data_IF_406255131051
#
_entry.id   IF_406255131051
#
_cell.length_a   1.000
_cell.length_b   1.000
_cell.length_c   1.000
_cell.angle_alpha   90.00
_cell.angle_beta   90.00
_cell.angle_gamma   90.00
#
_symmetry.space_group_name_H-M   'P 1'
#
loop_
_entity.id
_entity.type
_entity.pdbx_description
1 polymer ?
#
# COMPACT_ATOMS: atom_id res chain seq x y z
N UNK A 1 -11.48 -2.26 14.73
CA UNK A 1 -10.24 -2.13 15.51
C UNK A 1 -9.79 -0.74 15.36
N UNK A 2 -9.32 -0.40 16.37
CA UNK A 2 -8.61 1.14 16.43
C UNK A 2 -7.17 0.91 16.03
N UNK A 3 -6.43 2.03 16.45
CA UNK A 3 -5.22 2.10 15.28
C UNK A 3 -4.36 1.67 16.63
N UNK A 4 -3.22 0.84 16.83
CA UNK A 4 -2.39 1.18 17.59
C UNK A 4 -1.67 2.13 18.45
N UNK A 5 -1.17 2.47 19.82
CA UNK A 5 -0.54 3.27 19.54
C UNK A 5 1.09 3.29 18.64
N UNK A 6 1.28 2.55 18.52
CA UNK A 6 2.47 2.46 17.56
C UNK A 6 2.16 3.10 15.90
N UNK A 7 0.91 2.32 15.72
CA UNK A 7 0.41 2.36 14.20
C UNK A 7 -0.10 3.93 14.41
N UNK A 8 -0.58 4.72 15.21
CA UNK A 8 -0.47 6.06 15.36
C UNK A 8 0.61 7.10 15.58
N UNK A 9 1.70 6.50 16.06
CA UNK A 9 2.97 6.84 16.09
C UNK A 9 3.29 7.35 14.88
N UNK A 10 3.49 5.97 13.69
CA UNK A 10 3.74 5.82 12.46
C UNK A 10 2.93 6.80 11.33
N UNK A 11 1.62 7.12 11.65
CA UNK A 11 0.54 7.83 11.37
C UNK A 11 1.39 9.00 11.39
N UNK A 12 1.35 9.97 12.66
CA UNK A 12 1.39 10.98 12.67
C UNK A 12 3.08 11.66 12.62
N UNK A 13 3.92 10.81 12.50
CA UNK A 13 5.72 10.84 11.98
C UNK A 13 5.23 10.90 10.66
N UNK A 14 4.89 10.24 9.82
CA UNK A 14 5.00 9.77 8.53
C UNK A 14 3.84 11.45 8.16
N UNK A 15 3.26 11.86 8.12
CA UNK A 15 2.46 13.21 8.17
C UNK A 15 2.80 14.37 8.34
N UNK A 16 3.86 14.10 9.97
CA UNK A 16 4.56 15.74 9.84
C UNK A 16 5.59 15.76 8.79
N UNK A 17 6.16 14.89 8.29
CA UNK A 17 7.40 15.08 7.62
C UNK A 17 6.62 14.83 5.84
N UNK A 18 5.28 15.19 5.75
CA UNK A 18 4.82 15.18 3.97
C UNK A 18 4.57 14.38 3.56
N UNK A 19 5.10 13.13 4.43
CA UNK A 19 5.11 11.84 3.43
C UNK A 19 3.85 11.21 2.74
N UNK A 20 2.55 11.31 3.55
CA UNK A 20 1.09 10.71 3.49
C UNK A 20 0.74 11.89 2.53
N UNK A 21 0.10 11.93 1.18
CA UNK A 21 -0.39 12.61 0.83
C UNK A 21 -2.08 12.08 0.32
N UNK A 22 -2.79 12.60 0.74
CA UNK A 22 -4.49 12.43 0.46
C UNK A 22 -4.82 12.13 -1.47
N UNK A 23 -5.12 10.83 -1.14
CA UNK A 23 -5.40 10.21 -2.33
C UNK A 23 -6.67 11.41 -2.76
N UNK A 24 -6.06 12.28 -4.28
CA UNK A 24 -6.83 12.91 -4.36
C UNK A 24 -7.83 12.04 -5.31
N UNK A 25 -9.10 12.46 -6.38
CA UNK A 25 -9.39 11.98 -7.31
C UNK A 25 -9.01 12.38 -8.18
N UNK A 26 -7.65 12.80 -8.68
CA UNK A 26 -7.30 13.74 -10.05
C UNK A 26 -5.90 12.07 -10.10
N UNK A 27 -5.63 11.29 -9.07
CA UNK A 27 -4.83 9.80 -8.98
C UNK A 27 -4.81 8.92 -10.31
N UNK A 28 -6.18 8.58 -10.09
CA UNK A 28 -6.89 8.24 -11.53
C UNK A 28 -7.75 8.78 -12.75
N UNK A 29 -7.46 10.11 -12.73
CA UNK A 29 -8.49 10.79 -13.36
C UNK A 29 -7.76 10.59 -14.70
N UNK A 30 -8.32 10.02 -15.92
CA UNK A 30 -7.40 9.63 -17.24
C UNK A 30 -6.39 8.20 -17.35
N UNK A 31 -6.57 8.11 -16.04
CA UNK A 31 -5.93 6.95 -16.15
C UNK A 31 -6.98 5.53 -16.66
N UNK A 32 -6.14 4.64 -17.59
CA UNK A 32 -6.70 3.61 -18.11
C UNK A 32 -7.08 2.46 -17.31
N UNK A 33 -7.59 1.54 -17.19
CA UNK A 33 -8.05 -0.17 -16.83
C UNK A 33 -6.35 -0.03 -15.42
N UNK A 34 -7.04 -0.06 -14.18
CA UNK A 34 -6.19 -0.25 -13.25
C UNK A 34 -7.26 -1.53 -12.03
N UNK A 35 -5.60 -2.42 -12.06
CA UNK A 35 -5.94 -2.95 -10.89
C UNK A 35 -5.56 -3.04 -9.58
N UNK A 36 -6.46 -3.42 -8.70
CA UNK A 36 -5.65 -3.14 -7.32
C UNK A 36 -5.29 -4.38 -6.45
N UNK A 37 -4.54 -4.52 -6.08
CA UNK A 37 -3.95 -5.29 -4.93
C UNK A 37 -4.15 -4.93 -3.64
N UNK A 38 -5.12 -5.46 -2.88
CA UNK A 38 -5.80 -4.92 -1.46
C UNK A 38 -5.88 -5.86 -0.57
N UNK A 39 -6.25 -5.44 0.62
CA UNK A 39 -6.52 -7.02 1.43
C UNK A 39 -8.03 -7.04 1.44
N UNK A 40 -8.74 -8.37 1.46
CA UNK A 40 -10.40 -8.35 1.65
C UNK A 40 -11.18 -8.10 2.83
N UNK A 41 -10.01 -7.27 3.63
CA UNK A 41 -10.94 -6.67 5.15
C UNK A 41 -11.93 -5.88 4.93
N UNK A 42 -13.09 -6.39 4.90
CA UNK A 42 -14.12 -5.72 4.48
C UNK A 42 -14.41 -4.55 5.22
N UNK A 43 -14.25 -3.94 6.14
CA UNK A 43 -13.73 -2.66 6.98
C UNK A 43 -13.33 -1.81 6.16
N UNK A 44 -11.94 -2.34 4.83
CA UNK A 44 -11.37 -1.29 4.22
C UNK A 44 -11.87 -1.62 2.85
N UNK A 45 -12.17 -2.43 2.63
CA UNK A 45 -12.29 -3.32 0.83
C UNK A 45 -13.85 -2.33 0.07
N UNK A 46 -14.84 -2.61 0.83
CA UNK A 46 -16.23 -2.18 0.10
C UNK A 46 -15.81 -0.57 0.23
N UNK A 47 -15.63 -0.12 1.38
CA UNK A 47 -15.94 1.38 1.47
C UNK A 47 -15.01 2.40 0.64
N UNK A 48 -13.74 1.69 1.19
CA UNK A 48 -12.38 2.80 0.22
C UNK A 48 -11.80 2.16 -1.03
N UNK A 49 -12.26 0.87 -1.42
CA UNK A 49 -12.03 0.57 -2.81
C UNK A 49 -12.97 0.59 -3.63
N UNK A 50 -14.23 -0.49 -3.59
CA UNK A 50 -15.48 -0.69 -4.18
C UNK A 50 -16.11 0.53 -4.68
N UNK A 51 -16.60 1.16 -3.46
CA UNK A 51 -17.38 2.41 -4.11
C UNK A 51 -16.51 3.61 -4.59
N UNK A 52 -15.02 4.02 -4.25
CA UNK A 52 -14.84 4.97 -4.94
C UNK A 52 -14.58 4.73 -6.99
N UNK A 53 -13.99 3.05 -6.80
CA UNK A 53 -13.71 2.94 -7.87
C UNK A 53 -15.86 2.82 -8.98
N UNK A 54 -16.45 2.43 -8.32
CA UNK A 54 -17.66 2.11 -8.74
C UNK A 54 -18.03 3.70 -8.94
N UNK A 55 -18.17 4.62 -8.08
CA UNK A 55 -18.54 6.12 -8.16
C UNK A 55 -17.47 6.41 -9.54
N UNK A 56 -16.31 6.19 -9.77
CA UNK A 56 -15.55 6.64 -10.77
C UNK A 56 -16.10 6.04 -12.30
N UNK A 57 -16.18 4.75 -12.01
CA UNK A 57 -16.79 4.10 -13.42
C UNK A 57 -18.36 4.98 -13.51
N UNK A 58 -19.04 5.31 -12.77
CA UNK A 58 -20.52 5.92 -13.32
C UNK A 58 -20.32 6.95 -13.49
N UNK A 59 -19.13 7.64 -13.38
CA UNK A 59 -18.73 8.82 -13.77
C UNK A 59 -18.64 9.07 -15.25
N UNK A 60 -17.46 8.15 -15.33
CA UNK A 60 -16.38 7.80 -16.94
C UNK A 60 -16.87 6.87 -17.77
N UNK A 61 -17.57 5.82 -17.36
CA UNK A 61 -18.11 4.86 -18.04
C UNK A 61 -17.17 4.20 -18.66
N UNK A 62 -15.66 4.20 -18.28
CA UNK A 62 -14.38 3.80 -19.38
C UNK A 62 -13.30 3.45 -18.43
N UNK A 63 -13.39 3.33 -17.16
CA UNK A 63 -12.65 2.71 -16.18
C UNK A 63 -12.96 1.11 -16.21
N UNK A 64 -12.14 0.04 -16.30
CA UNK A 64 -12.55 -1.33 -15.85
C UNK A 64 -11.08 -1.68 -14.20
N UNK A 65 -11.94 -2.07 -13.39
CA UNK A 65 -11.57 -2.19 -12.04
C UNK A 65 -11.20 -3.31 -11.53
N UNK A 66 -9.94 -4.26 -11.46
CA UNK A 66 -9.77 -5.44 -11.49
C UNK A 66 -8.94 -5.36 -9.90
N UNK A 67 -9.96 -5.97 -8.94
CA UNK A 67 -9.91 -6.10 -7.80
C UNK A 67 -8.99 -7.53 -7.77
N UNK A 68 -7.68 -7.60 -7.10
CA UNK A 68 -6.98 -8.68 -6.57
C UNK A 68 -6.52 -8.71 -4.91
N UNK A 69 -7.51 -9.64 -4.38
CA UNK A 69 -7.54 -9.34 -3.16
C UNK A 69 -7.28 -10.45 -2.49
N UNK A 70 -5.82 -11.12 -1.14
CA UNK A 70 -5.56 -11.88 -0.53
C UNK A 70 -5.33 -11.39 0.76
N UNK A 71 -5.63 -12.46 1.53
CA UNK A 71 -5.46 -11.68 2.85
C UNK A 71 -4.06 -11.51 3.12
N UNK A 72 -3.49 -10.90 4.03
CA UNK A 72 -2.26 -9.66 3.51
C UNK A 72 -2.13 -8.65 2.83
N UNK A 73 -3.03 -8.85 2.07
CA UNK A 73 -2.72 -7.71 0.60
C UNK A 73 -1.52 -7.75 0.00
N UNK A 74 -0.81 -6.70 -0.33
CA UNK A 74 0.31 -6.51 -1.03
C UNK A 74 1.11 -6.77 0.07
N UNK A 75 1.58 -7.24 1.68
CA UNK A 75 2.23 -7.71 2.25
C UNK A 75 2.72 -9.08 1.62
N UNK A 76 2.23 -9.52 0.89
CA UNK A 76 2.67 -10.81 0.47
C UNK A 76 3.46 -11.00 -0.51
N UNK A 77 3.56 -9.67 -1.54
CA UNK A 77 4.49 -9.31 -2.74
C UNK A 77 6.03 -9.01 -1.87
N UNK A 78 6.14 -8.55 -0.96
CA UNK A 78 7.75 -8.34 -0.42
C UNK A 78 7.80 -9.89 -0.12
N UNK A 79 9.02 -10.49 -0.37
CA UNK A 79 9.23 -11.69 -0.34
C UNK A 79 10.07 -12.04 0.62
N UNK A 80 10.48 -10.83 1.72
CA UNK A 80 11.15 -11.13 2.97
C UNK A 80 9.81 -10.68 4.31
N UNK A 81 8.55 -10.85 3.86
CA UNK A 81 7.45 -10.72 4.47
C UNK A 81 7.26 -12.06 5.29
N UNK A 82 7.04 -12.00 6.90
CA UNK A 82 6.71 -12.75 7.91
C UNK A 82 5.44 -13.86 7.26
N UNK A 83 4.58 -13.33 6.31
CA UNK A 83 2.99 -13.91 5.86
C UNK A 83 3.52 -14.44 4.65
N UNK A 84 4.68 -15.05 4.04
CA UNK A 84 5.07 -15.61 3.47
C UNK A 84 5.44 -16.86 3.84
N UNK A 85 4.05 -17.90 4.14
CA UNK A 85 4.48 -19.17 4.80
C UNK A 85 5.40 -20.42 4.18
N UNK A 86 6.21 -21.28 4.80
CA UNK A 86 7.01 -21.61 4.34
C UNK A 86 6.06 -23.09 3.09
N UNK A 87 6.58 -23.58 2.25
CA UNK A 87 5.97 -24.36 1.33
C UNK A 87 4.72 -23.62 0.83
N UNK A 88 4.31 -22.47 1.03
CA UNK A 88 3.14 -21.83 0.07
C UNK A 88 3.56 -20.90 -1.30
N UNK A 89 2.86 -20.74 -2.53
CA UNK A 89 3.21 -19.95 -3.29
C UNK A 89 2.43 -18.48 -3.53
N UNK A 90 2.20 -17.99 -2.35
CA UNK A 90 0.97 -17.39 -2.77
C UNK A 90 1.45 -16.09 -2.93
N UNK A 91 2.33 -15.84 -3.06
CA UNK A 91 3.41 -14.36 -3.35
C UNK A 91 3.76 -14.38 -4.70
N UNK A 92 3.88 -16.18 -5.45
CA UNK A 92 4.24 -16.01 -6.79
C UNK A 92 2.95 -16.13 -7.50
N UNK A 93 1.90 -16.27 -6.81
CA UNK A 93 0.37 -16.70 -7.64
C UNK A 93 0.23 -15.61 -7.74
N UNK A 94 0.05 -14.55 -6.91
CA UNK A 94 -0.37 -12.97 -6.45
C UNK A 94 0.40 -12.09 -7.95
N UNK A 95 2.07 -12.37 -7.72
CA UNK A 95 2.28 -11.86 -8.90
C UNK A 95 1.86 -12.89 -10.66
N UNK A 96 1.54 -13.83 -10.60
CA UNK A 96 0.73 -13.99 -11.52
C UNK A 96 -0.34 -13.49 -12.25
N UNK A 97 -1.25 -13.31 -11.07
CA UNK A 97 -2.64 -12.39 -11.24
C UNK A 97 -1.94 -10.90 -11.63
N UNK A 98 -1.13 -10.41 -11.26
CA UNK A 98 -0.51 -8.85 -11.62
C UNK A 98 -0.14 -9.30 -13.00
N UNK A 99 0.55 -10.35 -13.70
CA UNK A 99 0.77 -10.37 -15.07
C UNK A 99 -0.20 -10.98 -15.72
N UNK A 100 -1.20 -11.48 -14.87
CA UNK A 100 -2.36 -11.69 -16.03
C UNK A 100 -3.49 -10.56 -16.44
N UNK A 101 -3.74 -9.64 -15.23
CA UNK A 101 -4.17 -8.49 -15.37
C UNK A 101 -3.36 -7.46 -16.45
N UNK A 102 -1.97 -7.50 -16.58
CA UNK A 102 -0.89 -6.58 -17.46
C UNK A 102 -1.13 -6.99 -18.88
N UNK A 103 -1.25 -8.29 -18.75
CA UNK A 103 -1.63 -9.22 -19.93
C UNK A 103 -2.83 -8.89 -20.94
N UNK A 104 -3.75 -8.39 -20.07
CA UNK A 104 -5.74 -8.25 -20.54
C UNK A 104 -5.59 -6.87 -20.39
N UNK A 105 -4.53 -5.96 -20.64
CA UNK A 105 -4.43 -4.57 -20.71
C UNK A 105 -4.11 -3.60 -19.91
N UNK A 106 -4.45 -3.74 -18.62
CA UNK A 106 -4.70 -3.39 -17.45
C UNK A 106 -3.26 -2.06 -17.38
N UNK A 107 -3.16 -0.58 -17.29
CA UNK A 107 -2.06 0.10 -17.42
C UNK A 107 -1.83 0.59 -16.42
N UNK A 108 -2.41 0.53 -15.14
CA UNK A 108 -2.35 1.03 -13.72
C UNK A 108 -2.51 -0.36 -12.72
N UNK A 109 -1.46 -0.02 -11.93
CA UNK A 109 -1.83 -1.01 -10.60
C UNK A 109 -1.50 -0.32 -9.46
N UNK A 110 -2.67 -0.19 -8.50
CA UNK A 110 -3.02 0.53 -6.85
C UNK A 110 -1.95 -0.83 -6.25
N UNK A 111 -1.18 -0.52 -5.23
CA UNK A 111 -0.81 -1.39 -3.86
C UNK A 111 -1.49 -0.45 -2.91
N UNK A 112 -1.82 -1.40 -1.94
CA UNK A 112 -2.93 -0.96 -0.74
C UNK A 112 -2.57 -1.92 0.29
N UNK A 113 -1.76 -1.28 1.35
CA UNK A 113 -1.78 -1.39 2.46
C UNK A 113 -2.59 -0.87 3.41
N UNK A 114 -3.11 -1.45 4.54
CA UNK A 114 -3.94 -0.62 5.90
C UNK A 114 -3.14 -0.79 7.00
N UNK A 115 -3.93 0.14 8.25
CA UNK A 115 -3.83 0.13 9.56
C UNK A 115 -5.54 0.53 10.06
N UNK A 116 -5.75 -0.40 10.99
CA UNK A 116 -4.90 -1.64 11.40
C UNK A 116 -4.83 -3.00 10.47
N UNK A 117 -4.30 -3.28 10.81
CA UNK A 117 -3.83 -4.82 9.49
C UNK A 117 -4.10 -6.34 10.42
N UNK A 118 -4.96 -6.95 11.15
CA UNK A 118 -5.39 -8.30 11.63
C UNK A 118 -3.88 -9.32 11.09
N UNK A 119 -3.79 -9.20 10.36
CA UNK A 119 -3.11 -9.98 9.36
C UNK A 119 -1.28 -9.97 9.72
N UNK A 120 -1.08 -8.34 9.79
CA UNK A 120 0.18 -7.75 10.27
C UNK A 120 0.24 -8.22 11.64
N UNK A 121 -0.66 -7.71 12.60
CA UNK A 121 -0.38 -8.15 13.86
C UNK A 121 -0.19 -9.26 14.35
N UNK A 122 -0.98 -10.31 13.90
CA UNK A 122 -1.02 -11.47 13.88
C UNK A 122 0.79 -12.46 13.71
N UNK A 123 1.04 -11.85 12.73
CA UNK A 123 2.64 -12.01 12.16
C UNK A 123 3.76 -11.30 13.06
N UNK A 124 3.13 -10.47 13.55
CA UNK A 124 3.78 -9.35 14.23
C UNK A 124 5.21 -8.30 13.54
N UNK A 125 4.02 -8.30 12.30
CA UNK A 125 4.70 -7.06 11.51
C UNK A 125 4.42 -5.96 12.07
N UNK A 126 5.32 -5.16 11.77
CA UNK A 126 6.02 -3.83 12.96
C UNK A 126 4.98 -3.02 11.26
N UNK A 127 4.25 -1.50 11.93
CA UNK A 127 3.89 -0.86 11.41
C UNK A 127 4.42 -0.01 10.15
N UNK A 128 5.76 0.14 10.81
CA UNK A 128 6.72 0.95 9.79
C UNK A 128 6.85 -0.25 8.69
N UNK A 129 7.35 -1.85 8.70
CA UNK A 129 7.09 -2.99 7.99
C UNK A 129 6.13 -2.87 6.96
N UNK A 130 5.48 -2.61 7.71
CA UNK A 130 3.75 -2.55 6.81
C UNK A 130 4.11 -1.73 5.36
N UNK A 131 4.29 -0.26 5.63
CA UNK A 131 4.37 0.12 4.59
C UNK A 131 5.83 0.23 3.23
N UNK A 132 7.07 -0.55 4.41
CA UNK A 132 8.41 -1.25 3.37
C UNK A 132 8.24 -1.88 2.55
N UNK A 133 6.73 -2.62 2.63
CA UNK A 133 6.52 -4.09 2.04
C UNK A 133 5.78 -2.96 0.60
N UNK A 134 5.13 -1.95 0.78
CA UNK A 134 4.76 -1.39 -0.25
C UNK A 134 5.47 -0.99 -1.26
N UNK A 135 6.53 -0.56 -0.91
CA UNK A 135 8.07 -0.04 -1.61
C UNK A 135 8.47 -1.71 -2.40
N UNK A 136 8.93 -2.50 -1.46
CA UNK A 136 9.42 -3.52 -1.79
C UNK A 136 8.52 -4.47 -2.66
N UNK A 137 7.07 -4.10 -3.11
CA UNK A 137 6.49 -4.69 -3.53
C UNK A 137 6.45 -4.18 -5.19
N UNK A 138 6.06 -2.86 -4.80
CA UNK A 138 6.77 -1.90 -6.25
C UNK A 138 7.46 -2.21 -6.54
N UNK A 139 9.23 -2.42 -6.37
CA UNK A 139 10.51 -2.57 -6.82
C UNK A 139 10.49 -4.04 -7.58
N UNK A 140 9.55 -5.07 -6.65
CA UNK A 140 9.64 -6.27 -7.59
C UNK A 140 8.87 -6.34 -8.66
N UNK A 141 7.39 -5.88 -8.45
CA UNK A 141 7.23 -5.96 -9.76
C UNK A 141 7.76 -5.12 -11.12
N UNK A 142 8.33 -4.00 -10.86
CA UNK A 142 8.85 -2.90 -11.79
C UNK A 142 10.18 -3.59 -12.22
N UNK A 143 11.06 -3.87 -11.21
CA UNK A 143 12.54 -4.43 -11.80
C UNK A 143 12.51 -5.83 -11.90
N UNK A 144 11.84 -6.95 -10.52
CA UNK A 144 12.32 -7.79 -10.85
C UNK A 144 11.79 -8.88 -11.58
N UNK A 145 10.33 -8.50 -11.83
CA UNK A 145 9.34 -9.09 -12.81
C UNK A 145 9.37 -8.58 -14.14
N UNK A 146 10.22 -7.46 -14.12
CA UNK A 146 9.86 -6.87 -15.27
C UNK A 146 8.77 -5.93 -16.22
N UNK A 147 8.40 -5.79 -15.18
CA UNK A 147 6.80 -4.72 -15.00
C UNK A 147 6.70 -3.67 -15.33
N UNK A 148 7.70 -3.05 -16.53
CA UNK A 148 7.95 -1.59 -16.13
C UNK A 148 6.86 -0.82 -17.13
N UNK A 149 6.26 -1.14 -17.99
CA UNK A 149 5.44 -0.63 -18.99
C UNK A 149 4.02 0.21 -17.92
N UNK A 150 3.86 -0.32 -17.04
CA UNK A 150 2.52 0.12 -16.61
C UNK A 150 3.01 0.90 -15.46
N UNK A 151 2.12 2.24 -14.74
CA UNK A 151 1.62 2.85 -13.57
C UNK A 151 2.27 1.92 -12.60
N UNK A 152 2.80 2.11 -11.36
CA UNK A 152 2.63 1.63 -9.98
C UNK A 152 2.51 2.15 -9.20
N UNK A 153 1.34 2.96 -8.05
CA UNK A 153 1.25 3.68 -7.01
C UNK A 153 1.04 2.61 -5.45
N UNK A 154 1.30 3.61 -4.42
CA UNK A 154 1.56 2.42 -3.46
C UNK A 154 0.39 3.55 -2.25
N UNK A 155 -0.30 2.65 -1.69
CA UNK A 155 -1.14 3.82 -0.84
C UNK A 155 -1.48 2.92 0.37
N UNK A 156 -1.48 3.66 1.47
CA UNK A 156 -1.93 3.46 2.80
C UNK A 156 -2.89 3.87 3.16
N UNK A 157 -3.87 3.15 3.64
CA UNK A 157 -5.25 2.99 3.67
C UNK A 157 -5.23 3.21 5.77
N UNK A 158 -5.95 4.42 6.10
CA UNK A 158 -5.82 4.35 7.55
C UNK A 158 -7.42 4.38 8.05
N UNK A 159 -7.87 3.85 9.01
CA UNK A 159 -9.12 3.32 9.54
C UNK A 159 -9.07 3.52 11.33
N UNK A 160 -10.34 4.11 11.34
CA UNK A 160 -9.51 4.72 13.05
C UNK A 160 -11.32 5.04 13.67
N UNK A 161 -12.31 4.46 14.12
CA UNK A 161 -12.99 4.68 14.64
C UNK A 161 -14.14 4.75 12.85
N UNK A 162 -14.34 5.61 12.86
CA UNK A 162 -15.36 6.27 11.92
C UNK A 162 -14.39 6.93 10.62
N UNK A 163 -13.37 7.70 10.89
CA UNK A 163 -11.83 8.24 9.94
C UNK A 163 -11.58 7.58 9.03
N UNK A 164 -11.60 7.40 7.75
CA UNK A 164 -11.31 6.83 6.92
C UNK A 164 -9.93 7.73 5.95
N UNK A 165 -9.28 7.30 5.72
CA UNK A 165 -8.02 8.00 5.00
C UNK A 165 -7.47 6.98 4.15
N UNK A 166 -7.06 8.01 2.67
CA UNK A 166 -6.46 6.61 2.02
C UNK A 166 -5.38 7.75 1.54
N UNK A 167 -4.09 7.64 1.79
CA UNK A 167 -2.63 7.96 1.25
C UNK A 167 -1.59 7.78 0.57
N UNK A 168 -1.73 8.42 -0.64
CA UNK A 168 -0.53 8.07 -1.29
C UNK A 168 0.95 8.06 -0.86
N UNK A 169 1.78 7.29 -1.10
CA UNK A 169 3.22 7.28 -0.33
C UNK A 169 4.23 7.34 -1.78
N UNK A 170 4.63 8.43 -1.70
CA UNK A 170 6.04 8.66 -3.38
C UNK A 170 6.77 7.72 -2.68
N UNK A 171 7.32 7.17 -3.71
CA UNK A 171 8.67 5.90 -3.37
C UNK A 171 9.43 6.12 -3.03
N UNK A 172 10.20 7.65 -4.13
CA UNK A 172 11.40 8.41 -3.92
C UNK A 172 11.38 8.88 -2.74
N UNK A 173 10.63 9.36 -2.13
CA UNK A 173 10.12 10.50 -0.74
C UNK A 173 10.25 9.40 0.46
N UNK A 174 9.10 8.34 0.53
CA UNK A 174 9.91 7.45 1.60
C UNK A 174 11.19 7.02 1.72
N UNK A 175 11.68 6.07 0.57
CA UNK A 175 12.89 5.37 0.37
C UNK A 175 14.05 6.52 0.96
N UNK A 176 14.22 7.72 0.74
CA UNK A 176 14.87 9.18 0.69
C UNK A 176 14.88 9.79 2.35
N UNK A 177 13.69 9.55 3.18
CA UNK A 177 13.67 9.11 3.93
C UNK A 177 13.72 8.03 5.14
N UNK A 178 13.39 6.63 4.80
CA UNK A 178 14.37 5.94 5.73
C UNK A 178 15.61 5.72 5.44
N UNK A 179 16.44 5.68 4.57
CA UNK A 179 17.76 6.24 4.42
C UNK A 179 18.35 6.85 5.21
N UNK A 180 17.57 8.05 5.54
CA UNK A 180 18.16 8.84 6.87
C UNK A 180 17.92 8.38 7.94
N UNK A 181 16.94 8.16 8.45
CA UNK A 181 16.00 8.06 9.53
C UNK A 181 16.44 6.57 10.29
N UNK A 182 16.97 5.49 9.32
CA UNK A 182 16.80 4.09 9.56
C UNK A 182 15.52 3.25 10.06
N UNK A 183 15.95 2.07 10.57
CA UNK A 183 15.07 1.37 10.77
C UNK A 183 13.73 1.27 11.28
N UNK A 184 13.63 2.02 12.72
CA UNK A 184 13.40 2.14 13.97
C UNK A 184 12.13 3.67 14.45
N UNK A 185 11.48 3.68 14.35
CA UNK A 185 10.44 4.82 15.27
C UNK A 185 11.45 5.72 15.87
N UNK A 186 11.60 5.01 17.22
CA UNK A 186 12.69 5.59 18.26
C UNK A 186 13.75 6.77 17.45
N UNK A 187 14.13 5.54 16.55
CA UNK A 187 15.45 6.52 15.87
C UNK A 187 15.00 7.43 15.09
N UNK A 188 14.17 7.48 14.52
CA UNK A 188 13.75 8.47 13.62
C UNK A 188 13.14 9.70 14.54
N UNK A 189 12.98 9.37 15.28
CA UNK A 189 12.63 10.88 16.73
C UNK A 189 13.54 10.89 17.24
N UNK A 190 14.24 10.12 17.35
CA UNK A 190 15.67 11.00 18.15
C UNK A 190 16.43 11.41 17.30
N UNK A 191 16.75 11.40 15.91
CA UNK A 191 17.33 11.71 14.65
C UNK A 191 16.83 12.96 14.68
N UNK A 192 15.15 13.13 14.42
CA UNK A 192 14.57 14.77 14.41
C UNK A 192 14.61 15.52 15.07
N UNK A 193 14.80 15.27 16.59
CA UNK A 193 15.21 15.73 18.08
C UNK A 193 16.54 16.35 17.88
N UNK A 194 17.77 16.25 17.48
CA UNK A 194 18.64 16.18 17.32
C UNK A 194 18.86 17.01 16.29
N UNK A 195 18.35 17.29 15.45
CA UNK A 195 18.51 18.34 13.88
C UNK A 195 17.69 19.83 14.31
N UNK A 196 17.00 19.41 15.51
CA UNK A 196 16.54 20.66 15.87
C UNK A 196 17.08 21.96 16.37
N UNK A 197 18.18 21.09 17.22
CA UNK A 197 19.38 22.06 18.09
C UNK A 197 20.67 22.72 17.24
#
# INVERSE_FOLDING_TARGET
MDLSPEEQAVEKLLDSEGLLHDMDKGHFHGKEDVFVVCCPDGRHFVRSIVNPFMEMYEKAHKIQFHPIPRHGGTLLLDECSPLILPGHTTDKDLICDIKFAVKNGYKAGCLINHFPCSMARDHNVRPLHIIDSLMHAKDRIKKKEGISDITVACFLQITDGERRRISHIRCSDFLSWRARYGDTIHGALEQMASSLR
#
